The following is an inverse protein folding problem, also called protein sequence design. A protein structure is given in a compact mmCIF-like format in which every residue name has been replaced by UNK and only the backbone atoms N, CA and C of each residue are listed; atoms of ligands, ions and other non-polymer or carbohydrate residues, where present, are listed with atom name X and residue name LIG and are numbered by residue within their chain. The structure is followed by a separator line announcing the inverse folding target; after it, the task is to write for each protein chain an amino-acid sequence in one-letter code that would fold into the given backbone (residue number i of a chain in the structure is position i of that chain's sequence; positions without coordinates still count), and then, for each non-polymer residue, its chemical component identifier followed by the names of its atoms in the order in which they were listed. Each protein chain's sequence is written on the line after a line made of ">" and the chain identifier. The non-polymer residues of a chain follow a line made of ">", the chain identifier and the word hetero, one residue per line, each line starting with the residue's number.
data_IF_447710762630
#
_entry.id   IF_447710762630
#
_cell.length_a   1.000
_cell.length_b   1.000
_cell.length_c   1.000
_cell.angle_alpha   90.00
_cell.angle_beta   90.00
_cell.angle_gamma   90.00
#
_symmetry.space_group_name_H-M   'P 1'
#
loop_
_entity.id
_entity.type
_entity.pdbx_description
1 polymer ?
#
# COMPACT_ATOMS: atom_id res chain seq x y z
N UNK A 1 -8.98 -12.38 -15.94
CA UNK A 1 -8.05 -13.27 -14.56
C UNK A 1 -9.49 -14.06 -14.44
N UNK A 2 -8.94 -15.09 -13.85
CA UNK A 2 -10.06 -15.65 -13.27
C UNK A 2 -9.78 -15.37 -11.38
N UNK A 3 -10.38 -16.10 -10.49
CA UNK A 3 -10.61 -15.82 -9.25
C UNK A 3 -9.22 -17.04 -8.75
N UNK A 4 -8.73 -17.72 -9.52
CA UNK A 4 -7.30 -18.55 -9.09
C UNK A 4 -5.96 -18.07 -9.73
N UNK A 5 -6.63 -16.81 -10.89
CA UNK A 5 -5.51 -16.74 -11.47
C UNK A 5 -5.01 -14.70 -10.15
N UNK A 6 -5.88 -14.50 -9.97
CA UNK A 6 -6.31 -12.94 -9.33
C UNK A 6 -5.58 -13.73 -8.15
N UNK A 7 -5.64 -14.74 -7.15
CA UNK A 7 -5.04 -15.24 -6.08
C UNK A 7 -3.75 -15.76 -5.82
N UNK A 8 -3.43 -16.60 -7.36
CA UNK A 8 -2.15 -16.32 -7.56
C UNK A 8 -0.97 -14.80 -7.74
N UNK A 9 -1.67 -14.06 -8.30
CA UNK A 9 -0.68 -12.69 -8.04
C UNK A 9 -1.22 -11.98 -6.92
N UNK A 10 -1.35 -12.87 -5.72
CA UNK A 10 -1.34 -11.87 -4.41
C UNK A 10 -2.56 -11.09 -3.82
N UNK A 11 -3.54 -11.13 -4.68
CA UNK A 11 -4.84 -9.79 -4.93
C UNK A 11 -6.16 -10.57 -3.57
N UNK A 12 -6.04 -9.95 -2.76
CA UNK A 12 -7.06 -10.04 -1.52
C UNK A 12 -8.60 -11.06 -2.21
N UNK A 13 -9.18 -11.55 -1.51
CA UNK A 13 -11.12 -11.85 -2.31
C UNK A 13 -11.82 -11.49 -1.21
N UNK A 14 -12.84 -10.89 -1.27
CA UNK A 14 -13.65 -11.10 0.11
C UNK A 14 -15.06 -10.04 -0.57
N UNK A 15 -15.96 -10.89 0.10
CA UNK A 15 -17.45 -10.41 -0.56
C UNK A 15 -17.73 -8.76 0.06
N UNK A 16 -16.88 -8.57 1.05
CA UNK A 16 -16.52 -7.13 1.85
C UNK A 16 -15.58 -6.18 1.32
N UNK A 17 -15.44 -4.86 1.41
CA UNK A 17 -14.50 -3.97 1.02
C UNK A 17 -14.99 -3.24 1.73
N UNK A 18 -14.26 -2.61 3.35
CA UNK A 18 -14.55 -1.37 3.69
C UNK A 18 -13.20 -0.32 3.72
N UNK A 19 -13.46 0.85 3.48
CA UNK A 19 -11.91 1.63 3.26
C UNK A 19 -12.22 2.70 4.58
N UNK A 20 -11.18 2.78 5.16
CA UNK A 20 -10.55 3.53 6.51
C UNK A 20 -9.45 4.61 6.38
N UNK A 21 -9.40 5.29 6.83
CA UNK A 21 -8.58 6.16 6.85
C UNK A 21 -7.77 6.66 7.64
N UNK A 22 -6.16 6.52 7.31
CA UNK A 22 -5.37 6.46 8.33
C UNK A 22 -4.54 7.82 8.34
N UNK A 23 -4.79 8.54 7.32
CA UNK A 23 -4.04 9.71 7.15
C UNK A 23 -3.44 10.65 8.29
N UNK A 24 -2.67 11.69 8.58
CA UNK A 24 -2.45 11.85 9.73
C UNK A 24 -1.13 13.40 8.96
N UNK A 25 -1.38 14.87 9.64
CA UNK A 25 -0.47 15.87 9.61
C UNK A 25 0.96 15.33 9.75
N UNK A 26 1.01 14.21 10.80
CA UNK A 26 2.09 13.61 10.99
C UNK A 26 2.79 12.34 10.27
N UNK A 27 2.21 12.30 9.16
CA UNK A 27 2.30 10.22 8.46
C UNK A 27 3.42 10.73 7.79
N UNK A 28 3.98 9.27 7.88
CA UNK A 28 5.36 9.06 6.94
C UNK A 28 5.33 7.88 5.83
N UNK A 29 5.43 7.68 5.10
CA UNK A 29 5.29 7.00 4.14
C UNK A 29 6.96 6.61 3.63
N UNK A 30 7.46 5.26 3.52
CA UNK A 30 8.41 5.30 2.87
C UNK A 30 8.15 4.03 1.75
N UNK A 31 8.89 3.79 1.08
CA UNK A 31 8.73 2.66 -0.43
C UNK A 31 10.04 1.46 0.46
N UNK A 32 9.76 0.47 -0.25
CA UNK A 32 11.29 -0.70 -0.08
C UNK A 32 11.47 -1.00 -1.24
N UNK A 33 12.49 -0.76 -2.22
CA UNK A 33 12.39 -0.98 -3.87
C UNK A 33 12.82 -2.74 -3.43
N UNK A 34 12.95 -3.24 -5.10
CA UNK A 34 13.33 -4.82 -5.50
C UNK A 34 15.08 -4.88 -4.62
N UNK A 35 15.91 -3.70 -5.08
CA UNK A 35 17.06 -3.70 -4.53
C UNK A 35 17.10 -3.94 -3.42
N UNK A 36 16.21 -3.34 -1.86
CA UNK A 36 15.89 -3.22 -0.51
C UNK A 36 16.54 -2.40 -0.08
N UNK A 37 16.55 -1.08 -1.22
CA UNK A 37 16.34 0.43 -0.67
C UNK A 37 15.17 1.26 0.18
N UNK A 38 15.58 1.99 0.87
CA UNK A 38 14.30 2.47 1.47
C UNK A 38 14.13 4.29 0.66
N UNK A 39 13.13 4.31 0.76
CA UNK A 39 12.57 5.61 -0.62
C UNK A 39 11.64 6.51 0.41
N UNK A 40 11.78 7.90 0.90
CA UNK A 40 10.83 8.31 1.37
C UNK A 40 9.76 8.73 0.21
N UNK A 41 8.45 8.88 0.95
CA UNK A 41 7.33 8.98 -0.25
C UNK A 41 6.40 9.59 0.37
N UNK A 42 6.13 10.12 1.38
CA UNK A 42 5.41 11.32 2.72
C UNK A 42 6.16 11.38 3.93
N UNK A 43 6.11 12.81 4.29
CA UNK A 43 7.27 13.56 5.00
C UNK A 43 5.78 14.15 5.28
N UNK A 44 5.69 14.47 6.81
CA UNK A 44 4.61 15.34 7.53
C UNK A 44 3.39 15.13 6.83
N UNK A 45 2.87 14.22 6.03
CA UNK A 45 1.31 14.34 5.42
C UNK A 45 1.52 14.97 3.98
N UNK A 46 2.53 15.51 3.67
CA UNK A 46 3.15 16.18 2.38
C UNK A 46 3.67 14.83 1.56
N UNK A 47 3.99 14.99 0.38
CA UNK A 47 5.02 14.47 -0.70
C UNK A 47 5.86 14.87 -0.31
N UNK A 48 7.69 14.10 -0.31
CA UNK A 48 8.50 14.22 -0.08
C UNK A 48 9.45 14.77 -1.58
#
# INVERSE_FOLDING_TARGET
>A
MTQEELLAHGVNHSVVHEDVMIGAEDLRITGTTRTGETVPIFENGVWA
#
